data_IF_316664488514
#
_entry.id   IF_316664488514
#
_cell.length_a   1.000
_cell.length_b   1.000
_cell.length_c   1.000
_cell.angle_alpha   90.00
_cell.angle_beta   90.00
_cell.angle_gamma   90.00
#
_symmetry.space_group_name_H-M   'P 1'
#
loop_
_entity.id
_entity.type
_entity.pdbx_description
1 polymer ?
#
# COMPACT_ATOMS: atom_id res chain seq x y z
N UNK A 1 6.74 17.93 -5.96
CA UNK A 1 8.40 17.60 -5.43
C UNK A 1 8.65 17.09 -6.84
N UNK A 2 9.25 18.25 -7.42
CA UNK A 2 10.02 17.71 -8.80
C UNK A 2 11.39 18.33 -8.75
N UNK A 3 12.72 17.39 -7.81
CA UNK A 3 13.79 18.17 -8.10
C UNK A 3 14.91 16.79 -8.81
N UNK A 4 15.85 17.27 -9.57
CA UNK A 4 16.39 15.89 -9.90
C UNK A 4 17.73 16.02 -8.90
N UNK A 5 18.12 16.75 -8.34
CA UNK A 5 19.25 16.58 -6.93
C UNK A 5 18.46 15.74 -5.94
N UNK A 6 18.62 14.30 -5.79
CA UNK A 6 18.80 13.72 -4.66
C UNK A 6 19.31 14.49 -3.39
N UNK A 7 19.32 15.46 -3.11
CA UNK A 7 19.82 16.20 -1.95
C UNK A 7 18.28 17.13 -1.92
N UNK A 8 17.54 17.33 -2.29
CA UNK A 8 16.75 18.12 -2.08
C UNK A 8 15.51 17.50 -1.76
N UNK A 9 15.14 16.44 -2.54
CA UNK A 9 14.17 15.06 -2.04
C UNK A 9 13.90 14.84 -1.02
N UNK A 10 15.23 14.33 -0.04
CA UNK A 10 15.52 13.43 0.78
C UNK A 10 14.95 14.53 1.94
N UNK A 11 15.24 15.95 2.50
CA UNK A 11 14.64 16.69 3.39
C UNK A 11 12.90 16.91 3.13
N UNK A 12 12.94 17.03 2.09
CA UNK A 12 11.43 17.40 2.13
C UNK A 12 10.43 16.20 2.13
N UNK A 13 11.11 15.00 1.86
CA UNK A 13 10.61 13.68 2.26
C UNK A 13 10.49 13.35 3.98
N UNK A 14 11.43 13.42 4.31
CA UNK A 14 11.25 13.55 6.06
C UNK A 14 10.91 14.52 6.48
N UNK A 15 10.65 16.16 5.85
CA UNK A 15 9.54 16.93 6.64
C UNK A 15 8.37 16.15 6.44
N UNK A 16 7.95 14.93 5.40
CA UNK A 16 6.88 14.73 4.85
C UNK A 16 6.23 13.90 6.21
N UNK A 17 7.66 12.93 6.24
CA UNK A 17 7.69 12.45 7.78
C UNK A 17 7.20 12.59 9.22
N UNK A 18 8.09 13.79 9.47
CA UNK A 18 8.02 14.72 10.65
C UNK A 18 6.28 14.90 10.68
N UNK A 19 5.74 15.88 9.63
CA UNK A 19 4.25 16.15 9.40
C UNK A 19 3.38 15.10 9.76
N UNK A 20 3.32 13.60 9.33
CA UNK A 20 3.00 12.78 9.72
C UNK A 20 2.60 12.36 11.22
N UNK A 21 3.75 12.05 11.25
CA UNK A 21 4.16 11.83 12.90
C UNK A 21 3.48 12.86 13.90
N UNK A 22 3.68 13.98 13.91
CA UNK A 22 3.32 14.96 14.92
C UNK A 22 1.77 15.21 14.54
N UNK A 23 0.84 15.02 13.26
CA UNK A 23 -0.26 15.28 13.21
C UNK A 23 -1.23 14.06 13.71
N UNK A 24 -0.98 13.26 13.21
CA UNK A 24 -2.18 12.01 13.05
C UNK A 24 -2.64 11.97 12.06
N UNK A 25 -3.96 11.98 12.45
CA UNK A 25 -5.45 12.11 11.98
C UNK A 25 -5.48 13.68 11.22
N UNK A 26 -5.09 14.20 11.55
CA UNK A 26 -5.06 15.82 11.61
C UNK A 26 -4.51 15.61 9.71
N UNK A 27 -3.71 15.03 9.64
CA UNK A 27 -2.41 15.31 8.09
C UNK A 27 -3.23 14.87 7.27
N UNK A 28 -5.18 14.22 7.11
CA UNK A 28 -5.33 13.82 6.29
C UNK A 28 -6.20 14.49 4.98
N UNK A 29 -5.97 16.48 5.12
CA UNK A 29 -6.17 17.06 4.40
C UNK A 29 -4.59 17.43 3.87
N UNK A 30 -3.54 16.78 3.98
CA UNK A 30 -2.17 17.36 3.39
C UNK A 30 -1.93 15.81 2.99
N UNK A 31 -2.68 14.92 2.34
CA UNK A 31 -2.24 13.38 1.87
C UNK A 31 -2.19 13.60 0.55
N UNK A 32 -3.63 13.92 0.53
CA UNK A 32 -3.88 14.16 -1.42
C UNK A 32 -2.78 14.82 -1.82
N UNK A 33 -2.35 15.89 -1.22
CA UNK A 33 -1.05 16.81 -1.95
C UNK A 33 0.19 16.03 -2.10
N UNK A 34 0.63 15.56 -0.77
CA UNK A 34 2.08 14.42 -0.91
C UNK A 34 1.50 13.20 -1.39
N UNK A 35 0.93 12.26 -0.95
CA UNK A 35 0.97 10.87 -1.69
C UNK A 35 0.84 10.45 -3.41
N UNK A 36 0.39 11.61 -3.78
CA UNK A 36 0.58 10.69 -5.50
C UNK A 36 2.14 10.93 -5.47
N UNK A 37 2.48 12.18 -4.95
CA UNK A 37 3.96 12.34 -5.15
C UNK A 37 5.04 11.64 -5.01
N UNK A 38 4.60 10.81 -3.62
CA UNK A 38 5.84 10.07 -3.37
C UNK A 38 5.43 8.69 -3.14
N UNK A 39 4.67 8.12 -4.40
CA UNK A 39 4.28 7.09 -5.22
C UNK A 39 4.97 6.95 -6.41
N UNK A 40 4.99 8.37 -7.23
CA UNK A 40 5.85 8.86 -8.27
C UNK A 40 7.36 8.23 -7.94
N UNK A 41 8.13 9.13 -6.55
CA UNK A 41 9.02 8.75 -6.31
C UNK A 41 9.33 7.04 -6.67
N UNK A 42 8.56 6.32 -5.76
CA UNK A 42 8.63 4.93 -5.57
C UNK A 42 8.42 4.56 -6.97
N UNK A 43 8.24 5.01 -7.90
CA UNK A 43 8.12 4.34 -9.74
C UNK A 43 9.93 4.86 -10.09
N UNK A 44 10.80 5.40 -9.64
CA UNK A 44 12.10 6.21 -9.90
C UNK A 44 13.01 4.78 -10.03
N UNK A 45 14.48 4.57 -11.09
CA UNK A 45 14.71 4.09 -10.64
C UNK A 45 16.00 4.05 -9.80
N UNK A 46 16.02 5.37 -8.46
CA UNK A 46 17.40 4.99 -7.57
C UNK A 46 16.35 4.47 -6.44
N UNK A 47 17.10 3.38 -6.14
CA UNK A 47 16.65 2.37 -4.82
C UNK A 47 16.85 3.36 -3.35
N UNK A 48 18.12 4.42 -3.51
CA UNK A 48 17.77 5.52 -2.54
C UNK A 48 16.93 5.79 -2.11
N UNK A 49 16.25 6.67 -3.41
CA UNK A 49 14.99 7.68 -3.67
C UNK A 49 13.46 6.61 -3.37
N UNK A 50 13.55 5.36 -3.87
CA UNK A 50 12.59 4.67 -3.81
C UNK A 50 12.44 4.28 -2.12
N UNK A 51 13.68 3.82 -1.40
CA UNK A 51 13.85 3.22 -0.04
C UNK A 51 13.14 4.49 0.87
N UNK A 52 13.65 5.91 0.69
CA UNK A 52 13.65 6.99 1.33
C UNK A 52 11.74 7.26 0.96
N UNK A 53 11.27 7.20 -0.05
CA UNK A 53 9.86 7.08 -0.55
C UNK A 53 8.75 6.34 0.31
N UNK A 54 9.37 5.07 0.36
CA UNK A 54 8.71 3.87 0.76
C UNK A 54 8.70 4.12 2.28
N UNK A 55 9.96 4.04 2.88
CA UNK A 55 9.65 4.74 4.34
C UNK A 55 8.80 5.82 4.90
N UNK A 56 9.05 6.63 3.99
CA UNK A 56 8.06 7.91 4.35
C UNK A 56 6.51 7.22 4.13
N UNK A 57 6.29 6.76 3.50
CA UNK A 57 4.87 5.89 3.20
C UNK A 57 4.43 5.16 4.25
N UNK A 58 5.04 4.02 4.77
CA UNK A 58 4.98 3.58 5.91
C UNK A 58 4.62 4.04 7.06
N UNK A 59 5.55 5.36 7.53
CA UNK A 59 5.21 6.29 8.49
C UNK A 59 4.30 7.01 8.68
N UNK A 60 3.32 7.40 7.06
CA UNK A 60 2.52 7.80 7.52
C UNK A 60 1.04 7.11 7.70
N UNK A 61 0.99 5.86 6.77
CA UNK A 61 0.60 4.46 7.62
C UNK A 61 0.32 4.59 8.93
N UNK A 62 1.02 3.75 9.57
CA UNK A 62 1.69 3.81 10.80
C UNK A 62 1.45 4.85 12.40
N UNK A 63 1.66 6.07 11.34
CA UNK A 63 1.22 7.01 12.43
C UNK A 63 -0.42 7.70 12.11
N UNK A 64 -0.96 7.89 11.10
CA UNK A 64 -1.58 8.50 10.94
C UNK A 64 -2.88 7.57 10.58
N UNK A 65 -2.79 5.89 10.61
CA UNK A 65 -4.52 5.35 10.67
C UNK A 65 -5.59 5.66 9.80
N UNK A 66 -5.06 6.81 8.60
CA UNK A 66 -5.51 7.27 7.46
C UNK A 66 -6.17 5.65 6.52
N UNK A 67 -7.46 5.60 6.37
CA UNK A 67 -7.74 4.26 5.62
C UNK A 67 -8.20 5.15 4.00
N UNK A 68 -7.94 6.28 4.13
CA UNK A 68 -7.65 6.90 2.70
C UNK A 68 -6.47 6.79 1.89
N UNK A 69 -5.51 6.25 2.13
CA UNK A 69 -4.51 5.73 1.35
C UNK A 69 -4.94 4.57 0.66
N UNK A 70 -5.79 3.58 1.20
CA UNK A 70 -6.06 2.14 0.30
C UNK A 70 -6.06 2.45 -1.15
N UNK A 71 -7.36 3.62 -1.71
CA UNK A 71 -7.28 3.98 -3.04
C UNK A 71 -6.29 4.00 -3.87
N UNK A 72 -4.99 4.53 -3.24
CA UNK A 72 -3.89 5.01 -3.87
C UNK A 72 -3.11 3.81 -4.30
N UNK A 73 -3.07 3.06 -3.07
CA UNK A 73 -2.53 1.71 -3.95
C UNK A 73 -3.17 0.65 -4.89
N UNK A 74 -4.68 0.57 -4.73
CA UNK A 74 -5.32 0.05 -5.68
C UNK A 74 -4.80 0.77 -7.51
N UNK A 75 -4.17 2.06 -7.55
CA UNK A 75 -4.19 2.49 -8.32
C UNK A 75 -2.12 2.27 -8.52
N UNK A 76 -2.02 2.11 -7.76
CA UNK A 76 -0.20 1.75 -7.86
C UNK A 76 -0.56 0.47 -8.09
N UNK A 77 -0.83 -0.68 -7.82
CA UNK A 77 -0.71 -1.66 -8.13
C UNK A 77 -0.87 -2.06 -9.88
N UNK A 78 -1.44 -1.63 -10.25
CA UNK A 78 -1.69 -1.44 -12.05
C UNK A 78 -0.32 -0.94 -12.75
N UNK A 79 0.54 0.04 -12.35
CA UNK A 79 1.58 0.69 -12.47
C UNK A 79 2.55 -0.09 -12.96
N UNK A 80 3.29 -0.04 -14.32
CA UNK A 80 4.10 -0.93 -14.81
C UNK A 80 5.86 -0.96 -14.31
N UNK A 81 6.00 0.14 -13.33
CA UNK A 81 6.92 -0.02 -12.37
C UNK A 81 6.76 -1.30 -11.36
N UNK A 82 7.64 -2.55 -11.45
CA UNK A 82 7.65 -3.13 -10.63
C UNK A 82 8.03 -2.78 -9.33
N UNK A 83 9.04 -1.92 -8.78
CA UNK A 83 9.05 -0.94 -7.85
C UNK A 83 8.04 -0.32 -7.23
N UNK A 84 7.03 0.05 -7.62
CA UNK A 84 5.76 0.79 -7.14
C UNK A 84 4.82 -0.09 -6.88
N UNK A 85 4.56 -1.43 -7.42
CA UNK A 85 3.82 -2.49 -7.72
C UNK A 85 4.59 -2.98 -6.07
N UNK A 86 5.34 -3.42 -5.71
CA UNK A 86 5.98 -3.79 -4.82
C UNK A 86 5.46 -3.22 -3.25
N UNK A 87 6.57 -1.69 -3.82
CA UNK A 87 5.72 -0.91 -2.61
C UNK A 87 4.13 -0.38 -2.12
N UNK A 88 3.39 -0.39 -3.17
CA UNK A 88 2.08 -0.73 -2.71
C UNK A 88 1.44 -2.12 -2.14
N UNK A 89 2.38 -3.05 -2.86
CA UNK A 89 1.77 -4.19 -1.89
C UNK A 89 2.23 -4.55 -0.35
N UNK A 90 3.62 -3.90 0.15
CA UNK A 90 3.95 -3.67 1.44
C UNK A 90 3.17 -2.74 2.33
N UNK A 91 2.65 -1.58 1.66
CA UNK A 91 2.24 -0.99 1.80
C UNK A 91 0.79 -1.10 2.28
N UNK A 92 -0.19 -1.75 1.52
CA UNK A 92 -1.15 -2.29 1.50
C UNK A 92 -1.08 -3.10 2.68
N UNK A 93 -0.57 -4.59 3.14
CA UNK A 93 -0.07 -5.13 4.15
C UNK A 93 0.26 -4.79 5.28
N UNK A 94 0.54 -3.22 5.13
CA UNK A 94 0.88 -2.44 6.49
C UNK A 94 -0.32 -1.65 6.51
N UNK A 95 -1.47 -1.41 6.01
CA UNK A 95 -2.74 -0.84 5.73
C UNK A 95 -3.29 -1.83 6.70
N UNK A 96 -3.56 -3.40 6.36
CA UNK A 96 -4.20 -4.42 6.97
C UNK A 96 -3.87 -4.75 9.03
N UNK A 97 -2.52 -4.33 8.92
CA UNK A 97 -1.85 -4.53 10.18
C UNK A 97 -1.75 -3.65 10.87
N UNK A 98 -2.38 -2.30 11.04
CA UNK A 98 -2.46 -1.38 11.60
C UNK A 98 -3.43 -0.65 11.42
N UNK A 99 -4.52 -0.70 10.59
CA UNK A 99 -5.54 0.46 10.40
C UNK A 99 -6.46 -0.69 11.53
N UNK A 100 -7.74 0.29 11.73
CA UNK A 100 -8.71 0.14 12.77
C UNK A 100 -9.40 -1.23 12.08
N UNK A 101 -9.87 -2.40 12.56
CA UNK A 101 -10.67 -2.80 11.50
C UNK A 101 -12.03 -2.38 10.92
N UNK A 102 -13.09 -1.34 12.16
CA UNK A 102 -14.09 -1.36 11.51
C UNK A 102 -14.01 -0.10 10.15
N UNK A 103 -13.14 0.29 10.18
CA UNK A 103 -12.86 0.67 8.76
C UNK A 103 -12.53 0.09 7.82
N UNK A 104 -11.97 -0.75 7.67
CA UNK A 104 -11.63 -2.18 6.50
C UNK A 104 -12.77 -2.99 6.18
N UNK A 105 -13.50 -2.82 7.42
CA UNK A 105 -15.21 -3.77 7.41
C UNK A 105 -16.40 -2.93 6.08
N UNK A 106 -16.17 -1.85 6.21
CA UNK A 106 -17.10 -0.78 5.00
C UNK A 106 -16.74 -1.50 3.61
N UNK A 107 -17.80 -2.02 3.00
CA UNK A 107 -18.09 -2.37 2.36
C UNK A 107 -17.06 -1.99 1.06
N UNK A 108 -16.84 -0.56 0.43
CA UNK A 108 -16.09 -0.22 -0.37
C UNK A 108 -14.78 -0.48 -0.39
N UNK A 109 -14.17 -0.59 0.79
CA UNK A 109 -12.81 -0.91 1.41
C UNK A 109 -12.50 -2.09 1.25
N UNK A 110 -13.54 -2.69 1.43
CA UNK A 110 -13.24 -4.70 1.33
C UNK A 110 -13.64 -5.14 0.02
N UNK A 111 -14.17 -4.22 -0.79
CA UNK A 111 -14.15 -4.28 -2.38
C UNK A 111 -12.78 -4.01 -3.03
N UNK A 112 -12.05 -2.44 -2.33
CA UNK A 112 -10.86 -2.47 -2.63
C UNK A 112 -9.69 -3.34 -2.46
N UNK A 113 -9.65 -3.43 -0.90
CA UNK A 113 -8.82 -4.99 -0.83
C UNK A 113 -8.78 -6.29 -1.58
N UNK A 114 -9.69 -6.58 -1.79
CA UNK A 114 -10.09 -7.95 -2.12
C UNK A 114 -9.98 -7.93 -3.72
N UNK A 115 -9.73 -6.70 -4.60
CA UNK A 115 -9.37 -6.35 -5.88
C UNK A 115 -8.03 -5.86 -5.99
N UNK A 116 -7.10 -5.48 -4.91
CA UNK A 116 -5.84 -5.50 -4.79
C UNK A 116 -4.99 -6.89 -4.38
N UNK A 117 -5.73 -7.77 -3.47
CA UNK A 117 -5.25 -9.04 -3.26
C UNK A 117 -5.69 -10.10 -4.75
N UNK A 118 -6.73 -10.10 -5.45
CA UNK A 118 -7.10 -10.53 -6.86
C UNK A 118 -5.90 -10.13 -7.83
N UNK A 119 -5.09 -8.81 -8.03
CA UNK A 119 -3.96 -8.29 -8.59
C UNK A 119 -2.61 -9.00 -8.80
N UNK A 120 -2.26 -8.91 -7.10
CA UNK A 120 -0.99 -8.98 -6.56
C UNK A 120 -0.93 -10.02 -6.71
N UNK A 121 -2.02 -11.16 -6.29
CA UNK A 121 -1.20 -12.80 -6.17
C UNK A 121 -1.17 -13.54 -7.63
N UNK A 122 -1.63 -12.46 -8.38
CA UNK A 122 -1.55 -12.66 -9.99
C UNK A 122 -0.42 -11.95 -10.57
N UNK A 123 -0.06 -11.18 -10.26
CA UNK A 123 1.45 -10.11 -10.61
C UNK A 123 2.86 -11.24 -11.46
N UNK A 124 2.74 -10.30 -12.23
CA UNK A 124 4.45 -10.74 -13.29
C UNK A 124 5.48 -11.26 -12.23
N UNK A 125 5.16 -10.36 -11.57
CA UNK A 125 6.33 -10.22 -10.17
C UNK A 125 6.32 -11.06 -8.98
N UNK A 126 7.44 -12.08 -8.26
CA UNK A 126 7.32 -12.60 -7.90
C UNK A 126 7.25 -12.72 -6.52
N UNK A 127 7.75 -11.16 -6.26
CA UNK A 127 7.85 -10.44 -4.58
C UNK A 127 6.45 -9.77 -4.70
N UNK A 128 5.67 -9.40 -5.39
CA UNK A 128 4.50 -9.20 -5.57
C UNK A 128 3.30 -10.31 -4.94
N UNK A 129 3.76 -10.99 -5.90
CA UNK A 129 2.52 -12.44 -5.31
C UNK A 129 3.14 -12.90 -4.23
N UNK A 130 4.14 -13.01 -3.58
CA UNK A 130 4.79 -13.48 -2.21
C UNK A 130 3.92 -12.57 -1.52
N UNK A 131 4.31 -11.12 -0.97
CA UNK A 131 3.36 -10.18 -0.69
C UNK A 131 1.89 -9.92 -0.72
N UNK A 132 1.05 -10.51 -1.79
CA UNK A 132 -0.17 -10.61 -1.91
C UNK A 132 -0.47 -11.95 -1.35
N UNK A 133 -0.26 -13.01 -1.28
CA UNK A 133 -0.05 -14.35 -0.32
C UNK A 133 -0.71 -13.99 1.03
N UNK A 134 0.44 -13.09 2.02
CA UNK A 134 0.61 -12.48 3.18
C UNK A 134 -0.62 -11.20 3.10
N UNK A 135 -0.88 -10.56 2.26
CA UNK A 135 -1.78 -9.71 2.38
C UNK A 135 -3.74 -10.50 2.37
N UNK A 136 -3.40 -11.38 1.83
CA UNK A 136 -5.07 -12.59 1.78
C UNK A 136 -4.67 -13.51 3.48
N UNK A 137 -3.74 -13.54 3.74
CA UNK A 137 -3.64 -14.28 5.27
C UNK A 137 -4.03 -12.97 6.22
N UNK A 138 -4.02 -11.45 6.07
CA UNK A 138 -3.75 -10.99 6.83
C UNK A 138 -5.57 -10.25 6.85
N UNK A 139 -5.95 -10.69 5.24
CA UNK A 139 -7.24 -10.00 5.36
C UNK A 139 -8.25 -11.21 5.71
N UNK A 140 -8.12 -12.67 6.16
CA UNK A 140 -8.45 -13.85 6.36
C UNK A 140 -8.31 -13.60 7.69
N UNK A 141 -8.06 -12.98 8.30
CA UNK A 141 -7.59 -12.82 10.03
C UNK A 141 -8.42 -11.64 10.77
N UNK A 142 -8.42 -10.68 9.75
CA UNK A 142 -9.44 -9.73 9.88
C UNK A 142 -10.41 -9.45 9.87
N UNK A 143 -10.80 -9.88 8.67
CA UNK A 143 -12.15 -9.88 8.33
C UNK A 143 -12.83 -11.73 7.96
N UNK A 144 -13.22 -12.43 8.82
CA UNK A 144 -13.53 -13.79 8.40
C UNK A 144 -14.71 -14.13 7.59
N UNK A 145 -15.76 -13.15 8.16
CA UNK A 145 -17.07 -13.37 7.34
C UNK A 145 -16.96 -12.66 6.36
N UNK A 146 -15.99 -12.07 5.85
CA UNK A 146 -15.92 -11.31 4.56
C UNK A 146 -15.35 -12.04 3.39
N UNK A 147 -14.40 -13.18 3.89
CA UNK A 147 -13.46 -14.05 3.70
C UNK A 147 -13.89 -15.02 2.80
N UNK A 148 -15.13 -15.43 3.56
CA UNK A 148 -16.09 -16.38 3.27
C UNK A 148 -16.97 -16.20 2.16
N UNK A 149 -17.05 -15.19 1.61
CA UNK A 149 -18.46 -14.59 1.04
C UNK A 149 -18.46 -14.37 -0.50
N UNK A 150 -16.85 -14.48 -0.97
CA UNK A 150 -17.02 -14.73 -2.77
C UNK A 150 -15.40 -15.70 -2.65
N UNK A 151 -15.03 -16.34 -2.62
CA UNK A 151 -14.49 -17.28 -3.62
C UNK A 151 -13.46 -18.23 -3.07
N UNK A 152 -14.16 -19.62 -3.49
CA UNK A 152 -12.83 -20.50 -3.51
C UNK A 152 -12.43 -20.57 -4.98
N UNK A 153 -12.57 -19.59 -5.55
CA UNK A 153 -11.75 -19.39 -6.76
C UNK A 153 -10.31 -18.45 -6.32
N UNK A 154 -10.08 -17.47 -5.15
CA UNK A 154 -8.93 -17.18 -4.31
C UNK A 154 -8.16 -18.03 -3.81
N UNK A 155 -8.72 -18.80 -2.78
CA UNK A 155 -8.34 -19.78 -2.45
C UNK A 155 -7.39 -20.86 -3.70
N UNK A 156 -7.87 -21.50 -4.82
CA UNK A 156 -7.26 -22.13 -5.73
C UNK A 156 -6.36 -21.65 -6.63
N UNK A 157 -7.09 -20.14 -6.74
CA UNK A 157 -5.59 -19.20 -7.96
C UNK A 157 -4.43 -19.04 -6.82
N UNK A 158 -4.49 -18.96 -5.70
CA UNK A 158 -3.89 -18.71 -4.56
C UNK A 158 -2.68 -19.68 -4.97
N UNK A 159 -3.27 -21.40 -4.49
CA UNK A 159 -2.51 -23.03 -4.76
C UNK A 159 -2.23 -22.82 -6.10
N UNK A 160 -2.73 -22.23 -6.99
CA UNK A 160 -1.73 -22.12 -8.43
C UNK A 160 -0.84 -21.44 -8.89
N UNK A 161 -0.73 -20.12 -8.09
CA UNK A 161 0.67 -19.20 -7.74
C UNK A 161 1.80 -20.21 -7.29
N UNK A 162 1.86 -21.65 -6.47
CA UNK A 162 2.73 -22.36 -6.51
C UNK A 162 3.33 -23.16 -7.93
N UNK A 163 3.35 -23.12 -9.05
CA UNK A 163 3.98 -22.99 -9.58
C UNK A 163 4.98 -21.83 -10.45
#
# INVERSE_FOLDING_TARGET
MKSERTRLSGPAIDLISTLASELGTDFEPLLHLFFPTLLLLCARTSKVVVGRARSCILCIIETTQLVTVIPYFIQAIRDKSVSLRIVAAESTLACLNSLNPPDLEKEERTKDIEAFIKMSVRDANAEVRKIGKQIYQAYELLLPNKAESPSNANKQEISRAEL
#
